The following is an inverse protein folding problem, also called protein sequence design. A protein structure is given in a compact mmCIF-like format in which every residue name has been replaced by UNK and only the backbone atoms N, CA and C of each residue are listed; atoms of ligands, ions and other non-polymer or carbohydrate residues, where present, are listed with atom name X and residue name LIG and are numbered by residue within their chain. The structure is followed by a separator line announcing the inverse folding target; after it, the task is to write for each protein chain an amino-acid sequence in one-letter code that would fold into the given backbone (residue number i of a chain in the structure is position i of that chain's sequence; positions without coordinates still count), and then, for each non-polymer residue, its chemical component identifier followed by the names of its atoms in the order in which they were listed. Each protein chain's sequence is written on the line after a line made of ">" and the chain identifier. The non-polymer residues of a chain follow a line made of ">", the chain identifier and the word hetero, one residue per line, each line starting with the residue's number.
data_IF_248534210174
#
_entry.id   IF_248534210174
#
_cell.length_a   1.000
_cell.length_b   1.000
_cell.length_c   1.000
_cell.angle_alpha   90.00
_cell.angle_beta   90.00
_cell.angle_gamma   90.00
#
_symmetry.space_group_name_H-M   'P 1'
#
loop_
_entity.id
_entity.type
_entity.pdbx_description
1 polymer ?
#
# COMPACT_ATOMS: atom_id res chain seq x y z
N UNK A 1 -10.73 30.31 -46.28
CA UNK A 1 -11.18 29.10 -46.85
C UNK A 1 -10.55 28.17 -45.45
N UNK A 2 -11.45 27.91 -44.08
CA UNK A 2 -11.59 27.03 -43.41
C UNK A 2 -11.48 25.77 -43.38
N UNK A 3 -10.26 24.61 -43.45
CA UNK A 3 -10.28 23.45 -43.16
C UNK A 3 -11.39 23.23 -41.52
N UNK A 4 -11.78 21.99 -42.52
CA UNK A 4 -12.92 20.61 -41.41
C UNK A 4 -11.94 20.66 -40.33
N UNK A 5 -12.02 20.89 -39.48
CA UNK A 5 -11.52 19.78 -38.38
C UNK A 5 -11.56 18.40 -38.30
N UNK A 6 -11.00 17.06 -38.72
CA UNK A 6 -11.35 16.15 -38.55
C UNK A 6 -11.94 15.86 -36.73
N UNK A 7 -12.71 15.81 -36.54
CA UNK A 7 -13.54 15.36 -35.50
C UNK A 7 -12.75 13.80 -35.36
N UNK A 8 -12.16 13.35 -34.19
CA UNK A 8 -11.57 11.35 -34.05
C UNK A 8 -12.90 10.70 -33.71
N UNK A 9 -13.38 10.42 -34.82
CA UNK A 9 -14.69 9.39 -34.66
C UNK A 9 -14.05 9.03 -33.22
N UNK A 10 -15.32 7.97 -32.67
CA UNK A 10 -14.89 7.02 -31.55
C UNK A 10 -14.07 6.08 -32.17
N UNK A 11 -13.21 5.75 -32.08
CA UNK A 11 -12.41 4.45 -32.75
C UNK A 11 -12.85 3.08 -31.98
N UNK A 12 -13.25 2.58 -32.88
CA UNK A 12 -14.18 1.07 -32.35
C UNK A 12 -12.95 0.09 -32.37
N UNK A 13 -12.82 0.12 -30.59
CA UNK A 13 -12.29 -0.40 -29.88
C UNK A 13 -11.98 -1.77 -30.64
N UNK A 14 -10.96 -2.21 -31.13
CA UNK A 14 -10.87 -3.65 -32.23
C UNK A 14 -10.95 -5.20 -31.18
N UNK A 15 -11.20 -5.65 -32.10
CA UNK A 15 -11.50 -7.28 -30.86
C UNK A 15 -10.46 -7.59 -29.81
N UNK A 16 -8.86 -7.42 -29.82
CA UNK A 16 -7.98 -7.62 -29.34
C UNK A 16 -8.08 -7.02 -27.93
N UNK A 17 -8.83 -5.67 -27.86
CA UNK A 17 -9.06 -4.94 -26.48
C UNK A 17 -10.35 -5.33 -26.02
N UNK A 18 -11.47 -6.07 -26.32
CA UNK A 18 -12.50 -6.60 -25.96
C UNK A 18 -11.86 -8.07 -24.89
N UNK A 19 -11.21 -8.67 -26.07
CA UNK A 19 -10.42 -10.03 -24.89
C UNK A 19 -9.59 -9.11 -23.78
N UNK A 20 -8.67 -8.48 -24.19
CA UNK A 20 -7.84 -7.89 -22.53
C UNK A 20 -8.54 -7.20 -21.46
N UNK A 21 -10.04 -6.39 -21.75
CA UNK A 21 -11.06 -6.27 -20.57
C UNK A 21 -11.96 -7.11 -20.47
N UNK A 22 -12.03 -8.23 -21.17
CA UNK A 22 -13.04 -9.84 -20.59
C UNK A 22 -11.87 -10.72 -19.54
N UNK A 23 -10.21 -10.37 -19.69
CA UNK A 23 -9.68 -11.00 -18.84
C UNK A 23 -9.32 -10.29 -17.88
N UNK A 24 -9.31 -8.81 -17.37
CA UNK A 24 -9.70 -7.98 -16.60
C UNK A 24 -10.68 -8.21 -15.95
N UNK A 25 -11.67 -8.14 -16.26
CA UNK A 25 -12.95 -8.13 -15.73
C UNK A 25 -13.28 -9.15 -15.01
N UNK A 26 -12.77 -10.46 -15.54
CA UNK A 26 -12.57 -11.77 -14.80
C UNK A 26 -11.70 -12.02 -13.65
N UNK A 27 -10.52 -11.08 -13.59
CA UNK A 27 -9.65 -11.10 -12.80
C UNK A 27 -9.99 -10.23 -11.65
N UNK A 28 -10.55 -8.94 -11.66
CA UNK A 28 -11.29 -8.75 -10.79
C UNK A 28 -12.33 -9.33 -10.11
N UNK A 29 -13.18 -9.75 -10.14
CA UNK A 29 -14.12 -10.78 -9.90
C UNK A 29 -13.20 -11.71 -8.82
N UNK A 30 -12.18 -12.47 -9.35
CA UNK A 30 -11.28 -13.19 -8.73
C UNK A 30 -10.39 -12.48 -7.59
N UNK A 31 -10.18 -11.02 -7.74
CA UNK A 31 -9.53 -10.71 -6.89
C UNK A 31 -10.84 -10.16 -5.77
N UNK A 32 -11.82 -9.66 -6.25
CA UNK A 32 -13.00 -9.69 -4.98
C UNK A 32 -13.34 -10.84 -4.60
N UNK A 33 -13.35 -11.71 -4.98
CA UNK A 33 -13.72 -13.31 -4.80
C UNK A 33 -12.85 -13.56 -3.29
N UNK A 34 -11.58 -13.11 -3.74
CA UNK A 34 -10.50 -13.33 -2.70
C UNK A 34 -10.26 -12.37 -1.48
N UNK A 35 -10.61 -11.50 -1.85
CA UNK A 35 -10.96 -10.63 -0.65
C UNK A 35 -11.87 -11.04 0.31
N UNK A 36 -12.96 -11.43 -0.21
CA UNK A 36 -14.17 -11.72 0.46
C UNK A 36 -13.89 -13.28 1.37
N UNK A 37 -12.80 -13.95 0.60
CA UNK A 37 -12.64 -15.18 1.18
C UNK A 37 -11.58 -14.92 2.62
N UNK A 38 -11.25 -13.42 2.82
CA UNK A 38 -9.94 -12.69 3.91
C UNK A 38 -8.96 -12.99 3.36
N UNK A 39 -8.61 -13.55 1.93
CA UNK A 39 -7.24 -13.49 1.54
C UNK A 39 -6.29 -12.01 1.40
N UNK A 40 -6.17 -11.52 2.18
CA UNK A 40 -4.85 -10.26 2.02
C UNK A 40 -4.13 -10.42 0.53
N UNK A 41 -4.24 -9.78 -0.51
CA UNK A 41 -3.37 -9.88 -1.94
C UNK A 41 -2.49 -8.56 -1.47
N UNK A 42 -1.33 -8.84 -1.40
CA UNK A 42 -0.49 -8.27 -1.40
C UNK A 42 0.97 -8.82 -0.39
N UNK A 43 2.00 -7.96 -0.12
CA UNK A 43 2.88 -7.98 0.54
C UNK A 43 2.42 -8.49 1.44
N UNK A 44 3.03 -9.26 2.95
CA UNK A 44 3.18 -10.10 4.46
C UNK A 44 3.17 -8.27 4.76
N UNK A 45 2.05 -8.05 6.04
CA UNK A 45 2.77 -7.08 6.68
C UNK A 45 3.76 -7.13 7.63
N UNK A 46 4.84 -6.25 7.60
CA UNK A 46 6.40 -6.21 8.50
C UNK A 46 5.85 -5.87 10.25
N UNK A 47 4.95 -4.77 9.61
CA UNK A 47 4.34 -3.70 11.20
C UNK A 47 3.62 -4.28 11.69
N UNK A 48 3.45 -4.05 13.10
CA UNK A 48 3.11 -4.78 13.83
C UNK A 48 2.69 -3.55 15.09
N UNK A 49 1.12 -3.52 15.41
CA UNK A 49 0.90 -2.52 16.37
C UNK A 49 1.63 -2.00 17.71
N UNK A 50 2.24 -3.45 18.10
CA UNK A 50 3.10 -3.21 19.60
C UNK A 50 5.01 -2.85 18.97
N UNK A 51 4.92 -2.81 18.01
CA UNK A 51 6.08 -2.39 17.48
C UNK A 51 6.07 -0.71 16.94
N UNK A 52 5.10 -0.58 16.33
CA UNK A 52 4.19 0.80 15.82
C UNK A 52 3.96 1.82 17.24
N UNK A 53 3.80 1.45 18.24
CA UNK A 53 3.47 2.29 19.65
C UNK A 53 4.85 2.52 20.39
N UNK A 54 6.31 1.39 20.24
CA UNK A 54 7.28 1.43 20.40
C UNK A 54 7.67 2.63 19.54
N UNK A 55 8.20 2.34 18.33
CA UNK A 55 8.89 3.62 17.44
C UNK A 55 7.78 5.09 17.42
N UNK A 56 6.82 5.04 17.84
CA UNK A 56 6.64 6.49 17.88
C UNK A 56 6.70 6.99 19.56
N UNK A 57 6.96 6.00 20.73
CA UNK A 57 7.48 6.44 21.94
C UNK A 57 8.97 6.52 21.69
N UNK A 58 9.45 5.98 21.10
CA UNK A 58 11.00 6.57 20.79
C UNK A 58 11.10 7.58 20.03
N UNK A 59 10.17 7.81 19.35
CA UNK A 59 10.07 9.40 18.15
C UNK A 59 10.16 10.61 19.69
N UNK A 60 9.29 10.22 20.46
CA UNK A 60 8.87 11.73 21.25
C UNK A 60 10.44 11.45 22.33
N UNK A 61 11.31 10.52 22.11
CA UNK A 61 12.59 10.53 23.06
C UNK A 61 13.59 11.22 21.88
N UNK A 62 13.01 11.73 20.91
CA UNK A 62 14.31 12.37 20.11
C UNK A 62 15.09 11.15 19.66
N UNK A 63 15.22 10.11 19.91
CA UNK A 63 16.03 9.25 19.20
C UNK A 63 16.71 9.49 17.42
N UNK A 64 17.88 9.04 17.34
CA UNK A 64 17.96 8.86 15.47
C UNK A 64 16.89 7.94 15.12
N UNK A 65 16.34 7.73 13.76
CA UNK A 65 15.70 7.30 12.95
C UNK A 65 16.74 5.66 13.13
N UNK A 66 18.32 5.64 12.89
CA UNK A 66 19.04 4.39 12.63
C UNK A 66 19.11 3.78 14.21
N UNK A 67 18.66 4.72 15.21
CA UNK A 67 18.88 3.64 16.75
C UNK A 67 17.86 3.20 16.93
N UNK A 68 16.04 3.87 16.55
CA UNK A 68 15.38 3.19 17.03
C UNK A 68 15.05 2.14 15.86
N UNK A 69 15.75 2.07 14.86
CA UNK A 69 15.58 0.79 13.61
C UNK A 69 16.37 -0.42 14.52
N UNK A 70 17.47 -0.65 15.17
CA UNK A 70 18.27 -1.34 16.07
C UNK A 70 17.74 -1.81 16.94
N UNK A 71 16.66 -0.66 17.68
CA UNK A 71 15.98 -1.02 19.13
C UNK A 71 14.56 -2.03 18.57
N UNK A 72 13.96 -1.47 17.56
CA UNK A 72 12.90 -2.32 17.38
C UNK A 72 13.35 -3.86 17.07
N UNK A 73 12.33 -4.74 17.02
CA UNK A 73 12.40 -6.42 16.77
C UNK A 73 11.03 -6.43 16.37
N UNK A 74 10.78 -6.87 14.96
CA UNK A 74 9.59 -8.09 14.18
C UNK A 74 9.22 -8.75 15.63
N UNK A 75 8.08 -8.70 15.73
CA UNK A 75 7.53 -9.73 16.72
C UNK A 75 6.44 -10.57 15.87
N UNK A 76 6.22 -10.52 14.93
CA UNK A 76 5.31 -11.50 13.91
C UNK A 76 5.40 -11.61 12.76
N UNK A 77 5.31 -12.63 11.76
CA UNK A 77 5.43 -12.33 10.20
C UNK A 77 6.93 -13.44 10.37
N UNK A 78 6.71 -13.49 8.88
CA UNK A 78 8.15 -14.21 8.51
C UNK A 78 9.08 -13.84 8.41
N UNK A 79 9.09 -12.76 8.71
CA UNK A 79 11.01 -12.20 8.68
C UNK A 79 10.80 -11.13 11.26
N UNK A 80 10.21 -12.55 11.86
CA UNK A 80 10.25 -12.62 13.28
C UNK A 80 11.67 -12.58 13.53
N UNK A 81 11.59 -11.42 14.63
CA UNK A 81 13.15 -11.18 15.48
C UNK A 81 14.28 -10.41 14.34
N UNK A 82 14.56 -10.24 13.36
CA UNK A 82 14.82 -9.12 12.51
C UNK A 82 14.66 -7.85 13.06
N UNK A 83 15.66 -7.01 12.89
CA UNK A 83 15.20 -5.66 13.11
C UNK A 83 15.15 -4.82 11.54
N UNK A 84 14.24 -3.99 11.71
CA UNK A 84 13.29 -3.42 10.62
C UNK A 84 14.60 -2.54 9.97
N UNK A 85 14.90 -2.52 8.45
CA UNK A 85 15.34 -1.30 8.09
C UNK A 85 15.12 0.20 8.36
N UNK A 86 15.62 0.97 8.60
CA UNK A 86 15.48 2.74 8.75
C UNK A 86 14.49 3.20 7.59
N UNK A 87 14.46 2.47 6.09
CA UNK A 87 13.10 2.74 5.38
C UNK A 87 11.99 2.36 5.37
N UNK A 88 11.60 0.84 6.08
CA UNK A 88 10.46 0.53 6.96
C UNK A 88 9.97 1.35 7.84
N UNK A 89 11.10 1.74 8.73
CA UNK A 89 10.49 2.52 10.06
C UNK A 89 10.23 4.20 9.36
N UNK A 90 10.33 4.59 8.54
CA UNK A 90 9.88 5.77 7.89
C UNK A 90 8.86 5.59 7.21
N UNK A 91 8.37 4.12 6.20
CA UNK A 91 7.24 4.37 6.26
C UNK A 91 5.63 3.89 7.17
N UNK A 92 6.43 3.03 8.25
CA UNK A 92 5.84 2.72 9.48
C UNK A 92 5.10 3.87 10.08
N UNK A 93 5.85 4.92 10.11
CA UNK A 93 5.98 5.99 10.97
C UNK A 93 4.91 7.23 10.13
N UNK A 94 4.91 6.92 8.43
CA UNK A 94 4.01 7.92 7.66
C UNK A 94 2.91 7.64 7.68
N UNK A 95 2.51 6.38 7.45
CA UNK A 95 1.64 5.86 7.54
C UNK A 95 0.73 5.84 8.83
N UNK A 96 1.45 5.88 9.41
CA UNK A 96 0.61 5.97 11.25
C UNK A 96 0.06 7.61 11.36
N UNK A 97 1.22 8.70 10.75
CA UNK A 97 0.78 9.86 11.03
C UNK A 97 -0.37 10.05 10.07
N UNK A 98 -0.25 9.49 8.79
CA UNK A 98 -1.55 9.61 8.10
C UNK A 98 -2.66 9.21 8.51
N UNK A 99 -3.04 8.16 8.64
CA UNK A 99 -3.78 7.51 9.29
C UNK A 99 -4.21 8.14 10.74
N UNK A 100 -3.65 8.83 11.53
CA UNK A 100 -4.06 9.40 12.74
C UNK A 100 -4.51 10.71 12.13
N UNK A 101 -3.73 11.75 11.21
CA UNK A 101 -4.34 12.79 10.62
C UNK A 101 -6.01 12.63 9.45
N UNK A 102 -6.23 11.62 9.36
CA UNK A 102 -7.20 11.13 8.10
C UNK A 102 -8.61 11.30 9.75
N UNK A 103 -8.08 10.49 10.51
CA UNK A 103 -8.86 10.17 12.06
C UNK A 103 -9.49 11.78 12.69
N UNK A 104 -8.10 12.40 13.18
CA UNK A 104 -8.75 13.73 12.95
C UNK A 104 -9.43 14.38 12.15
N UNK A 105 -9.43 14.71 11.46
CA UNK A 105 -10.16 14.88 10.19
C UNK A 105 -11.64 14.85 9.71
N UNK A 106 -12.07 13.78 10.47
CA UNK A 106 -13.60 12.73 10.58
C UNK A 106 -14.36 13.46 12.27
#
# INVERSE_FOLDING_TARGET
>A
MRQPVLTCAPAQIGPCAMEREYIRDRALEGHESARERGKTIGGAGVTDDSMLSMAVHLRDQEMSLRDIAKRLVITTGTKKGQHPSPATVMRMLREHDEQNATAAST
#
